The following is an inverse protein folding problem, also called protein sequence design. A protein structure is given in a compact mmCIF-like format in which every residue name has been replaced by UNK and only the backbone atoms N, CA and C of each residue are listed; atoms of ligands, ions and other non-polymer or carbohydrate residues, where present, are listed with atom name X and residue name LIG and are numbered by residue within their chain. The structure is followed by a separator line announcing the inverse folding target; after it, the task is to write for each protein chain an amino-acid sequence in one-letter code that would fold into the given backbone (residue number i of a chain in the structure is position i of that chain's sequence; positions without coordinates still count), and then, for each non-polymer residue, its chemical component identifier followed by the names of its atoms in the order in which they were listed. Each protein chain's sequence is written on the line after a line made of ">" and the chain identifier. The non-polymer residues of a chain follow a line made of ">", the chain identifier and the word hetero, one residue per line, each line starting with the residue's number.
data_IF_961540425344
#
_entry.id   IF_961540425344
#
_cell.length_a   1.000
_cell.length_b   1.000
_cell.length_c   1.000
_cell.angle_alpha   90.00
_cell.angle_beta   90.00
_cell.angle_gamma   90.00
#
_symmetry.space_group_name_H-M   'P 1'
#
loop_
_entity.id
_entity.type
_entity.pdbx_description
1 polymer ?
#
# COMPACT_ATOMS: atom_id res chain seq x y z
N UNK A 1 -14.86 -1.24 38.07
CA UNK A 1 -13.82 -2.18 37.14
C UNK A 1 -13.82 -2.07 36.09
N UNK A 2 -12.72 -2.14 35.07
CA UNK A 2 -12.23 -1.36 33.88
C UNK A 2 -12.91 -2.07 32.72
N UNK A 3 -12.86 -1.89 31.57
CA UNK A 3 -13.87 -2.30 30.39
C UNK A 3 -12.58 -3.18 29.93
N UNK A 4 -12.80 -4.73 29.58
CA UNK A 4 -11.93 -5.96 28.97
C UNK A 4 -12.69 -6.08 27.61
N UNK A 5 -12.05 -6.19 26.26
CA UNK A 5 -12.67 -6.62 25.38
C UNK A 5 -12.37 -8.08 24.79
N UNK A 6 -13.36 -8.70 24.70
CA UNK A 6 -13.05 -10.19 24.92
C UNK A 6 -12.21 -10.73 23.29
N UNK A 7 -12.20 -9.88 22.40
CA UNK A 7 -11.30 -10.23 20.63
C UNK A 7 -10.11 -8.91 20.95
N UNK A 8 -9.24 -8.87 22.38
CA UNK A 8 -8.45 -8.14 22.16
C UNK A 8 -7.33 -8.57 21.45
N UNK A 9 -7.05 -10.22 21.63
CA UNK A 9 -6.04 -10.89 21.17
C UNK A 9 -6.58 -10.98 19.29
N UNK A 10 -7.41 -11.05 19.29
CA UNK A 10 -7.85 -11.06 17.35
C UNK A 10 -8.08 -9.84 17.09
N UNK A 11 -7.67 -8.98 17.59
CA UNK A 11 -7.58 -7.78 17.21
C UNK A 11 -5.98 -7.15 17.08
N UNK A 12 -5.32 -7.56 18.23
CA UNK A 12 -3.67 -7.72 17.42
C UNK A 12 -3.36 -8.42 16.72
N UNK A 13 -3.77 -9.60 16.51
CA UNK A 13 -3.30 -10.54 15.39
C UNK A 13 -3.46 -9.71 14.18
N UNK A 14 -4.95 -9.23 14.04
CA UNK A 14 -5.51 -8.55 12.59
C UNK A 14 -4.73 -7.18 12.37
N UNK A 15 -4.16 -6.43 13.69
CA UNK A 15 -3.39 -5.71 13.27
C UNK A 15 -2.01 -6.06 12.64
N UNK A 16 -1.45 -6.92 13.02
CA UNK A 16 0.21 -7.60 12.50
C UNK A 16 0.01 -8.13 11.11
N UNK A 17 -1.26 -8.44 10.87
CA UNK A 17 -1.69 -9.08 9.72
C UNK A 17 -1.88 -7.92 8.47
N UNK A 18 -2.65 -7.06 8.83
CA UNK A 18 -2.47 -5.78 7.95
C UNK A 18 -1.11 -4.76 7.95
N UNK A 19 -0.45 -4.88 9.00
CA UNK A 19 1.52 -4.74 9.09
C UNK A 19 1.97 -5.36 7.82
N UNK A 20 1.83 -6.81 8.09
CA UNK A 20 2.42 -7.49 6.94
C UNK A 20 2.05 -7.28 5.90
N UNK A 21 1.06 -7.33 5.44
CA UNK A 21 -0.39 -6.83 4.31
C UNK A 21 0.50 -5.54 3.78
N UNK A 22 1.02 -4.55 4.52
CA UNK A 22 1.42 -3.19 3.82
C UNK A 22 2.75 -3.57 3.65
N UNK A 23 3.35 -4.10 4.07
CA UNK A 23 5.00 -4.13 3.79
C UNK A 23 4.77 -4.81 2.63
N UNK A 24 4.33 -5.95 2.14
CA UNK A 24 4.17 -6.49 1.23
C UNK A 24 3.83 -5.93 -0.05
N UNK A 25 2.66 -4.78 0.06
CA UNK A 25 2.13 -4.06 -0.64
C UNK A 25 3.28 -3.00 -1.13
N UNK A 26 3.71 -2.42 -0.36
CA UNK A 26 4.97 -1.30 -0.26
C UNK A 26 6.30 -1.66 -1.08
N UNK A 27 6.41 -3.33 -0.85
CA UNK A 27 7.68 -3.82 -2.09
C UNK A 27 7.04 -3.73 -3.33
N UNK A 28 6.00 -4.57 -3.58
CA UNK A 28 5.51 -4.44 -4.98
C UNK A 28 5.46 -3.35 -5.72
N UNK A 29 4.91 -2.30 -4.77
CA UNK A 29 4.94 -1.44 -5.84
C UNK A 29 6.39 -0.40 -5.57
N UNK A 30 7.40 -0.70 -5.23
CA UNK A 30 9.10 -0.44 -4.90
C UNK A 30 9.54 -1.19 -6.40
N UNK A 31 9.28 -2.52 -6.43
CA UNK A 31 9.81 -3.18 -7.68
C UNK A 31 9.22 -2.85 -9.11
N UNK A 32 7.39 -2.50 -9.04
CA UNK A 32 6.79 -1.67 -10.16
C UNK A 32 7.78 -0.38 -10.70
N UNK A 33 8.19 0.25 -9.83
CA UNK A 33 8.22 1.74 -9.85
C UNK A 33 9.82 1.50 -10.43
N UNK A 34 10.84 0.68 -9.84
CA UNK A 34 11.96 0.11 -10.64
C UNK A 34 11.79 -0.02 -11.74
N UNK A 35 10.92 -1.03 -12.06
CA UNK A 35 10.49 -1.18 -13.52
C UNK A 35 10.34 -0.45 -14.48
N UNK A 36 9.87 0.90 -14.06
CA UNK A 36 9.30 1.97 -14.82
C UNK A 36 10.30 2.63 -14.87
N UNK A 37 11.60 3.04 -14.09
CA UNK A 37 12.74 3.63 -14.33
C UNK A 37 13.52 2.66 -15.26
N UNK A 38 13.86 1.41 -14.98
CA UNK A 38 14.70 0.84 -16.18
C UNK A 38 13.98 1.08 -17.34
N UNK A 39 12.55 1.08 -17.90
CA UNK A 39 11.75 1.32 -19.05
C UNK A 39 11.84 2.58 -19.58
N UNK A 40 12.12 3.66 -18.94
CA UNK A 40 12.77 5.19 -18.93
C UNK A 40 13.53 5.09 -19.83
N UNK A 41 14.73 4.58 -18.64
CA UNK A 41 16.28 4.20 -19.05
C UNK A 41 16.18 3.99 -20.77
N UNK A 42 15.53 2.66 -21.21
CA UNK A 42 15.81 2.10 -22.72
C UNK A 42 15.13 3.39 -23.85
N UNK A 43 13.89 4.32 -23.18
CA UNK A 43 13.70 5.03 -24.15
C UNK A 43 14.66 6.43 -24.28
N UNK A 44 15.08 6.51 -23.02
CA UNK A 44 16.38 7.36 -23.37
C UNK A 44 17.31 7.06 -23.93
N UNK A 45 17.95 6.04 -23.97
CA UNK A 45 19.02 5.43 -24.85
C UNK A 45 18.96 5.03 -26.05
N UNK A 46 17.78 5.25 -26.41
CA UNK A 46 16.85 4.87 -27.81
C UNK A 46 17.53 6.72 -28.33
N UNK A 47 16.59 7.59 -27.50
CA UNK A 47 16.25 8.75 -27.57
C UNK A 47 18.03 9.73 -28.13
N UNK A 48 18.63 9.21 -27.10
CA UNK A 48 20.23 9.95 -27.30
C UNK A 48 21.42 9.09 -28.42
N UNK A 49 20.58 7.38 -28.89
CA UNK A 49 21.36 7.27 -29.99
C UNK A 49 20.90 8.05 -31.22
N UNK A 50 19.23 8.63 -31.01
CA UNK A 50 18.69 9.23 -32.12
C UNK A 50 19.41 10.74 -32.79
N UNK A 51 19.90 11.39 -31.60
CA UNK A 51 20.60 12.63 -31.80
C UNK A 51 22.18 12.31 -32.28
N UNK A 52 22.68 11.14 -32.01
CA UNK A 52 23.90 10.45 -31.64
C UNK A 52 23.80 10.05 -33.83
N UNK A 53 23.17 9.94 -34.18
CA UNK A 53 23.11 9.31 -35.39
C UNK A 53 22.97 10.92 -36.14
N UNK A 54 21.93 11.75 -36.04
CA UNK A 54 21.90 12.96 -36.47
C UNK A 54 22.91 13.89 -36.81
N UNK A 55 23.68 13.44 -35.39
CA UNK A 55 24.59 14.34 -35.24
C UNK A 55 25.85 13.59 -36.40
N UNK A 56 25.83 12.75 -36.61
CA UNK A 56 26.93 11.66 -37.48
C UNK A 56 26.32 11.73 -39.19
N UNK A 57 25.26 11.87 -39.24
CA UNK A 57 24.84 12.29 -40.63
C UNK A 57 24.82 13.49 -40.64
N UNK A 58 25.04 15.02 -40.52
CA UNK A 58 25.50 16.46 -40.23
C UNK A 58 26.95 16.14 -40.48
N UNK A 59 27.57 15.46 -40.19
CA UNK A 59 29.03 15.38 -40.12
C UNK A 59 29.64 15.05 -41.48
N UNK A 60 30.97 15.54 -41.47
CA UNK A 60 31.45 14.55 -43.13
C UNK A 60 32.89 13.40 -42.83
N UNK A 61 32.39 12.59 -41.92
CA UNK A 61 33.34 12.14 -41.50
C UNK A 61 33.20 10.32 -42.26
N UNK A 62 34.23 10.35 -42.54
CA UNK A 62 34.44 8.93 -43.59
C UNK A 62 34.25 8.02 -43.17
N UNK A 63 33.79 7.75 -41.54
CA UNK A 63 33.72 6.54 -41.00
C UNK A 63 31.78 6.43 -40.42
N UNK A 64 31.25 7.72 -40.81
CA UNK A 64 29.76 8.17 -40.39
C UNK A 64 28.89 6.86 -41.07
N UNK A 65 29.17 6.41 -41.63
CA UNK A 65 28.26 5.19 -42.47
C UNK A 65 28.16 3.50 -41.14
N UNK A 66 29.22 3.11 -40.92
CA UNK A 66 29.63 1.95 -40.51
C UNK A 66 28.96 2.48 -39.02
N UNK A 67 28.77 3.68 -38.32
CA UNK A 67 28.65 4.10 -36.80
C UNK A 67 27.16 4.02 -37.03
N UNK A 68 26.54 4.58 -37.83
CA UNK A 68 25.06 5.01 -37.97
C UNK A 68 24.38 3.53 -37.95
N UNK A 69 24.85 2.83 -38.83
CA UNK A 69 24.34 1.46 -38.91
C UNK A 69 24.63 0.63 -37.65
N UNK A 70 25.65 0.60 -36.77
CA UNK A 70 25.79 0.07 -35.42
C UNK A 70 25.02 0.97 -34.60
N UNK A 71 24.62 1.75 -34.35
CA UNK A 71 23.31 2.53 -33.67
C UNK A 71 22.13 1.84 -34.34
N UNK A 72 21.82 1.77 -35.10
CA UNK A 72 20.54 1.93 -35.60
C UNK A 72 19.96 0.06 -35.39
N UNK A 73 20.75 -0.98 -35.37
CA UNK A 73 21.34 -2.27 -34.76
C UNK A 73 20.74 -1.86 -32.83
N UNK A 74 21.77 -1.42 -32.57
CA UNK A 74 21.47 -0.99 -31.35
C UNK A 74 19.92 -0.53 -30.94
N UNK A 75 20.06 0.28 -31.56
CA UNK A 75 17.64 0.76 -31.62
C UNK A 75 16.95 -0.43 -31.81
N UNK A 76 16.85 -1.09 -32.65
CA UNK A 76 16.40 -2.35 -32.99
C UNK A 76 16.57 -3.22 -31.48
N UNK A 77 17.47 -3.77 -31.29
CA UNK A 77 17.86 -4.40 -30.27
C UNK A 77 17.18 -3.85 -29.02
N UNK A 78 17.37 -2.47 -28.59
CA UNK A 78 16.32 -2.11 -27.46
C UNK A 78 14.74 -2.15 -27.68
N UNK A 79 14.61 -2.13 -28.85
CA UNK A 79 12.79 -2.64 -29.15
C UNK A 79 12.79 -3.63 -28.81
N UNK A 80 13.37 -4.55 -29.33
CA UNK A 80 13.31 -6.30 -28.19
C UNK A 80 12.91 -6.42 -26.84
N UNK A 81 14.29 -5.53 -25.89
CA UNK A 81 14.11 -5.45 -24.82
C UNK A 81 12.94 -4.35 -24.53
N UNK A 82 12.11 -3.28 -25.05
CA UNK A 82 11.35 -2.89 -24.35
C UNK A 82 10.64 -3.37 -24.44
N UNK A 83 9.69 -4.32 -25.60
CA UNK A 83 8.68 -5.40 -25.45
C UNK A 83 8.54 -6.29 -24.25
N UNK A 84 10.05 -7.07 -24.05
CA UNK A 84 10.36 -7.98 -22.82
C UNK A 84 9.91 -7.47 -21.91
N UNK A 85 10.24 -6.40 -21.47
CA UNK A 85 10.47 -5.58 -20.13
C UNK A 85 8.82 -5.21 -19.95
N UNK A 86 8.11 -4.49 -21.24
CA UNK A 86 6.96 -4.52 -20.64
C UNK A 86 5.98 -5.66 -20.52
N UNK A 87 6.33 -6.76 -20.80
CA UNK A 87 5.47 -7.96 -20.41
C UNK A 87 5.88 -8.53 -19.05
N UNK A 88 7.39 -7.87 -18.38
CA UNK A 88 6.97 -8.22 -16.81
C UNK A 88 6.29 -7.56 -16.06
N UNK A 89 6.61 -5.63 -16.52
CA UNK A 89 6.00 -5.01 -16.03
C UNK A 89 3.88 -5.18 -15.73
N UNK A 90 3.56 -5.54 -16.68
CA UNK A 90 2.19 -6.06 -16.67
C UNK A 90 1.83 -6.98 -15.72
N UNK A 91 2.77 -8.34 -15.08
CA UNK A 91 2.94 -9.15 -14.50
C UNK A 91 3.43 -8.58 -13.31
N UNK A 92 4.38 -7.74 -13.12
CA UNK A 92 4.44 -6.64 -11.48
C UNK A 92 3.01 -5.81 -11.74
N UNK A 93 2.29 -5.43 -12.43
CA UNK A 93 1.41 -4.85 -12.07
C UNK A 93 -0.09 -5.72 -11.68
N UNK A 94 0.13 -6.71 -12.45
CA UNK A 94 -1.13 -7.82 -11.51
C UNK A 94 -0.58 -8.64 -9.74
N UNK A 95 0.84 -8.13 -10.20
CA UNK A 95 1.02 -8.46 -8.30
C UNK A 95 0.68 -7.83 -7.50
N UNK A 96 1.20 -6.36 -7.66
CA UNK A 96 0.36 -5.23 -7.28
C UNK A 96 -0.77 -5.01 -6.58
N UNK A 97 -1.50 -5.45 -7.36
CA UNK A 97 -3.27 -5.68 -7.71
C UNK A 97 -3.46 -6.21 -6.64
N UNK A 98 -3.21 -7.49 -6.73
CA UNK A 98 -3.35 -9.20 -5.96
C UNK A 98 -2.76 -8.56 -4.15
N UNK A 99 -1.61 -7.68 -4.14
CA UNK A 99 -1.03 -7.25 -2.81
C UNK A 99 -2.13 -5.91 -2.33
N UNK A 100 -2.66 -5.54 -2.95
CA UNK A 100 -3.41 -4.26 -2.74
C UNK A 100 -4.75 -4.83 -2.10
N UNK A 101 -4.92 -5.29 -3.40
CA UNK A 101 -6.53 -6.21 -2.73
C UNK A 101 -6.68 -7.23 -1.37
N UNK A 102 -5.19 -7.67 -1.13
CA UNK A 102 -5.09 -8.30 0.21
C UNK A 102 -4.92 -7.60 1.19
N UNK A 103 -4.08 -6.31 0.90
CA UNK A 103 -4.09 -5.51 2.24
C UNK A 103 -5.30 -4.57 2.27
N UNK A 104 -6.56 -4.02 1.82
CA UNK A 104 -7.19 -3.70 1.54
C UNK A 104 -8.50 -4.74 2.15
N UNK A 105 -8.53 -6.06 2.16
CA UNK A 105 -8.92 -6.59 2.96
C UNK A 105 -8.37 -6.59 4.08
N UNK A 106 -7.36 -6.98 4.78
CA UNK A 106 -6.92 -6.90 6.14
C UNK A 106 -6.92 -5.90 6.79
N UNK A 107 -7.08 -4.40 6.03
CA UNK A 107 -7.70 -3.11 6.85
C UNK A 107 -9.41 -3.06 7.02
N UNK A 108 -10.00 -3.79 5.92
CA UNK A 108 -11.31 -3.96 6.36
C UNK A 108 -11.77 -4.53 8.11
N UNK A 109 -11.04 -5.81 7.68
CA UNK A 109 -11.18 -6.69 9.01
C UNK A 109 -10.80 -6.09 10.39
N UNK A 110 -9.90 -5.57 10.20
CA UNK A 110 -9.31 -4.68 11.43
C UNK A 110 -10.09 -3.24 12.27
N UNK A 111 -10.26 -2.87 10.48
CA UNK A 111 -11.52 -1.88 10.87
C UNK A 111 -12.64 -2.05 11.51
N UNK A 112 -13.17 -3.12 11.10
CA UNK A 112 -14.60 -3.95 11.17
C UNK A 112 -14.24 -4.39 13.28
N UNK A 113 -13.40 -4.87 13.52
CA UNK A 113 -13.29 -5.56 14.86
C UNK A 113 -12.74 -4.07 15.70
N UNK A 114 -12.26 -3.36 15.14
CA UNK A 114 -11.92 -1.46 16.15
C UNK A 114 -13.47 -1.38 16.73
N UNK A 115 -14.33 -1.15 15.14
CA UNK A 115 -15.60 -0.17 15.53
C UNK A 115 -16.51 -1.16 16.64
N UNK A 116 -16.57 -2.87 16.42
CA UNK A 116 -17.24 -3.33 17.68
C UNK A 116 -16.52 -3.21 18.83
N UNK A 117 -14.91 -2.64 19.07
CA UNK A 117 -14.82 -2.81 20.46
C UNK A 117 -15.28 -1.41 20.93
N UNK A 118 -15.11 -0.64 20.01
CA UNK A 118 -15.83 0.73 20.20
C UNK A 118 -17.25 0.87 20.90
N UNK A 119 -17.85 0.23 20.29
CA UNK A 119 -19.41 -0.01 20.52
C UNK A 119 -19.50 -0.75 21.82
N UNK A 120 -18.91 -1.89 21.59
CA UNK A 120 -18.76 -2.56 23.25
C UNK A 120 -18.12 -1.70 24.31
N UNK A 121 -17.30 -1.09 24.33
CA UNK A 121 -16.78 0.48 24.47
C UNK A 121 -17.99 1.11 25.65
N UNK A 122 -18.34 2.05 24.70
CA UNK A 122 -19.80 2.96 24.54
C UNK A 122 -21.20 1.74 25.66
N UNK A 123 -21.60 0.83 25.63
CA UNK A 123 -22.50 -0.06 26.01
C UNK A 123 -21.75 -0.33 27.45
N UNK A 124 -20.17 -0.28 27.27
CA UNK A 124 -19.82 -0.80 29.25
C UNK A 124 -20.14 0.35 29.49
N UNK A 125 -19.70 1.50 29.41
CA UNK A 125 -19.63 2.81 29.70
C UNK A 125 -20.97 3.89 30.10
N UNK A 126 -21.95 3.39 29.40
CA UNK A 126 -23.64 3.64 29.63
C UNK A 126 -24.03 2.64 30.84
N UNK A 127 -23.31 1.55 30.77
CA UNK A 127 -24.08 0.49 32.15
C UNK A 127 -23.53 0.98 33.36
N UNK A 128 -21.87 0.91 33.66
CA UNK A 128 -21.55 1.80 34.73
C UNK A 128 -22.25 2.93 35.18
N UNK A 129 -22.61 4.19 34.04
CA UNK A 129 -23.13 4.87 34.26
C UNK A 129 -24.56 4.83 35.06
N UNK A 130 -25.11 4.14 34.69
CA UNK A 130 -26.25 3.71 35.26
C UNK A 130 -26.10 3.16 36.18
N UNK A 131 -25.46 2.16 36.39
CA UNK A 131 -25.39 1.39 37.97
C UNK A 131 -25.15 2.58 38.85
N UNK A 132 -23.91 3.58 38.73
CA UNK A 132 -23.56 4.95 39.18
C UNK A 132 -24.69 5.42 40.02
N UNK A 133 -25.69 5.82 38.86
CA UNK A 133 -26.79 6.38 39.38
C UNK A 133 -27.78 5.89 40.32
N UNK A 134 -28.12 4.45 39.73
CA UNK A 134 -28.71 3.49 41.06
C UNK A 134 -28.20 3.86 42.36
N UNK A 135 -27.08 3.38 42.37
CA UNK A 135 -26.49 3.38 43.89
C UNK A 135 -26.51 4.59 44.81
N UNK A 136 -26.69 5.90 43.82
CA UNK A 136 -26.63 7.26 44.02
C UNK A 136 -27.90 7.38 44.70
N UNK A 137 -29.02 6.81 43.89
CA UNK A 137 -30.25 6.96 44.38
C UNK A 137 -30.85 5.84 45.47
N UNK A 138 -30.63 5.19 45.71
CA UNK A 138 -30.53 4.12 46.66
C UNK A 138 -30.04 5.32 48.21
N UNK A 139 -28.71 5.22 47.92
CA UNK A 139 -28.06 6.05 49.13
C UNK A 139 -28.97 7.13 49.30
N UNK A 140 -29.52 8.07 48.58
CA UNK A 140 -29.96 9.24 49.05
C UNK A 140 -31.42 8.41 49.61
N UNK A 141 -32.43 7.80 49.04
CA UNK A 141 -33.38 7.23 49.30
C UNK A 141 -33.39 6.33 51.00
N UNK A 142 -32.15 5.97 51.40
CA UNK A 142 -32.01 5.77 52.64
C UNK A 142 -31.26 6.38 53.90
N UNK A 143 -31.17 7.64 53.09
CA UNK A 143 -30.60 8.84 54.33
C UNK A 143 -31.64 9.79 53.89
N UNK A 144 -32.62 9.87 53.09
CA UNK A 144 -34.19 10.10 53.32
C UNK A 144 -34.95 9.51 54.50
N UNK A 145 -35.00 8.18 54.63
CA UNK A 145 -36.16 7.33 55.26
C UNK A 145 -35.32 7.52 56.94
N UNK A 146 -34.12 7.64 57.38
CA UNK A 146 -33.35 7.72 58.53
C UNK A 146 -33.72 9.11 59.34
N UNK A 147 -34.20 9.77 58.67
CA UNK A 147 -34.80 11.45 59.39
C UNK A 147 -36.16 11.19 59.61
N UNK A 148 -36.64 10.18 60.24
CA UNK A 148 -38.20 10.29 60.96
C UNK A 148 -37.88 9.70 62.75
#
# INVERSE_FOLDING_TARGET
>A
MGFKFSLEAVLKHRKRLEDEAHVIFAEAQARLTEAKEILQSYYNSIDQNREDISRLQASNQKNAVPLILEKESFISGQGLRIEQHRKLMRQLIQDLEEKQEAYLLALRERKTLEKLKEKRKREFDMEVARREALELDEIATIRAGGRR
#
